data_IF_973810162331
#
_entry.id   IF_973810162331
#
_cell.length_a   1.000
_cell.length_b   1.000
_cell.length_c   1.000
_cell.angle_alpha   90.00
_cell.angle_beta   90.00
_cell.angle_gamma   90.00
#
_symmetry.space_group_name_H-M   'P 1'
#
loop_
_entity.id
_entity.type
_entity.pdbx_description
1 polymer ?
#
# COMPACT_ATOMS: atom_id res chain seq x y z
N UNK A 1 -47.28 -3.01 38.87
CA UNK A 1 -47.55 -2.89 37.61
C UNK A 1 -46.45 -2.01 37.31
N UNK A 2 -45.53 -2.61 36.64
CA UNK A 2 -44.24 -2.43 36.43
C UNK A 2 -43.57 -0.58 36.35
N UNK A 3 -42.69 -0.29 36.97
CA UNK A 3 -41.63 0.91 36.91
C UNK A 3 -40.62 0.69 36.57
N UNK A 4 -40.06 -0.14 35.36
CA UNK A 4 -38.47 -0.12 35.71
C UNK A 4 -38.24 0.47 34.29
N UNK A 5 -37.89 1.80 35.15
CA UNK A 5 -36.52 3.21 33.80
C UNK A 5 -35.75 2.24 33.67
N UNK A 6 -35.41 1.88 32.38
CA UNK A 6 -33.81 1.56 31.68
C UNK A 6 -32.94 2.45 32.06
N UNK A 7 -32.06 2.50 32.66
CA UNK A 7 -31.11 3.86 32.46
C UNK A 7 -30.07 3.43 31.28
N UNK A 8 -30.09 4.42 30.01
CA UNK A 8 -29.75 4.37 29.34
C UNK A 8 -27.86 4.40 29.24
N UNK A 9 -26.91 4.04 29.37
CA UNK A 9 -25.40 4.36 29.50
C UNK A 9 -25.08 4.79 28.41
N UNK A 10 -25.00 6.16 28.14
CA UNK A 10 -24.29 6.98 26.88
C UNK A 10 -22.88 7.11 27.01
N UNK A 11 -22.08 5.63 26.77
CA UNK A 11 -20.88 6.00 26.25
C UNK A 11 -20.34 6.91 25.49
N UNK A 12 -19.99 8.52 25.72
CA UNK A 12 -19.61 9.51 24.41
C UNK A 12 -17.89 9.13 24.60
N UNK A 13 -16.80 8.31 24.50
CA UNK A 13 -15.98 8.62 23.93
C UNK A 13 -15.42 8.77 22.92
N UNK A 14 -15.91 10.21 22.32
CA UNK A 14 -14.77 11.32 21.40
C UNK A 14 -13.83 11.54 21.81
N UNK A 15 -12.67 10.22 21.81
CA UNK A 15 -10.80 11.29 21.75
C UNK A 15 -11.12 12.09 20.26
N UNK A 16 -10.19 12.76 20.91
CA UNK A 16 -9.46 13.53 18.64
C UNK A 16 -9.15 12.17 17.98
N UNK A 17 -9.89 11.94 17.49
CA UNK A 17 -9.52 11.00 16.03
C UNK A 17 -8.05 12.49 15.48
N UNK A 18 -6.69 11.88 16.23
CA UNK A 18 -5.78 12.44 15.38
C UNK A 18 -5.82 12.07 13.75
N UNK A 19 -5.80 12.79 12.84
CA UNK A 19 -5.68 12.47 11.54
C UNK A 19 -4.90 11.64 11.40
N UNK A 20 -5.12 10.25 11.01
CA UNK A 20 -3.75 9.58 10.77
C UNK A 20 -3.13 10.37 9.04
N UNK A 21 -2.21 11.12 9.17
CA UNK A 21 -2.17 11.72 7.49
C UNK A 21 -1.99 10.52 6.95
N UNK A 22 -3.16 10.48 6.12
CA UNK A 22 -2.58 8.91 5.16
C UNK A 22 -1.58 9.43 3.83
N UNK A 23 -0.23 8.43 4.62
CA UNK A 23 0.50 8.61 3.75
C UNK A 23 0.59 8.68 2.26
N UNK A 24 1.08 9.65 1.33
CA UNK A 24 1.05 9.72 0.04
C UNK A 24 1.78 8.90 -0.94
N UNK A 25 1.20 7.43 -0.84
CA UNK A 25 2.02 6.21 -1.57
C UNK A 25 1.54 6.86 -2.92
N UNK A 26 0.91 7.18 -3.18
CA UNK A 26 0.46 7.47 -5.55
C UNK A 26 -0.33 6.10 -5.49
N UNK A 27 -1.13 5.84 -4.46
CA UNK A 27 -1.99 4.93 -4.80
C UNK A 27 -3.31 5.16 -6.12
N UNK A 28 -3.78 6.63 -6.23
CA UNK A 28 -4.82 6.79 -7.06
C UNK A 28 -4.20 7.00 -8.11
N UNK A 29 -2.74 7.55 -8.95
CA UNK A 29 -1.90 7.34 -9.98
C UNK A 29 -1.44 6.01 -10.45
N UNK A 30 -1.38 5.24 -9.37
CA UNK A 30 -0.77 3.67 -10.02
C UNK A 30 -2.34 3.08 -10.68
N UNK A 31 -4.00 3.05 -9.99
CA UNK A 31 -4.40 2.98 -10.09
C UNK A 31 -5.11 3.66 -11.25
N UNK A 32 -4.70 4.64 -11.83
CA UNK A 32 -5.16 5.29 -12.76
C UNK A 32 -3.85 5.07 -14.36
N UNK A 33 -2.89 4.23 -13.73
CA UNK A 33 -2.00 3.50 -14.59
C UNK A 33 -0.89 4.99 -15.51
N UNK A 34 -0.90 5.69 -14.45
CA UNK A 34 0.42 7.01 -14.12
C UNK A 34 1.26 6.61 -13.42
N UNK A 35 2.12 5.18 -14.11
CA UNK A 35 3.24 5.06 -13.70
C UNK A 35 4.46 5.84 -13.32
N UNK A 36 5.01 7.27 -14.43
CA UNK A 36 5.75 7.77 -14.20
C UNK A 36 5.31 8.98 -13.49
N UNK A 37 4.20 9.58 -13.18
CA UNK A 37 3.41 10.38 -12.38
C UNK A 37 3.55 9.82 -11.17
N UNK A 38 3.31 8.45 -10.55
CA UNK A 38 3.61 7.95 -9.54
C UNK A 38 4.78 7.55 -8.57
N UNK A 39 5.86 7.61 -9.84
CA UNK A 39 7.59 7.67 -9.34
C UNK A 39 7.81 8.98 -9.04
N UNK A 40 7.63 9.62 -9.70
CA UNK A 40 7.69 10.97 -8.98
C UNK A 40 7.31 11.65 -7.97
N UNK A 41 6.03 11.35 -7.88
CA UNK A 41 5.43 11.88 -6.50
C UNK A 41 5.83 10.13 -5.18
N UNK A 42 6.26 9.69 -5.51
CA UNK A 42 6.74 9.33 -4.29
C UNK A 42 8.40 9.09 -3.71
N UNK A 43 8.70 9.37 -4.84
CA UNK A 43 10.33 10.13 -4.59
C UNK A 43 10.39 11.73 -3.94
N UNK A 44 9.65 12.19 -4.59
CA UNK A 44 9.52 13.77 -4.11
C UNK A 44 9.10 13.88 -2.37
N UNK A 45 8.33 12.64 -2.02
CA UNK A 45 7.38 12.70 -0.74
C UNK A 45 8.51 12.23 0.20
N UNK A 46 9.29 13.63 1.06
CA UNK A 46 10.40 13.58 1.93
C UNK A 46 9.19 12.90 3.12
N UNK A 47 7.90 12.91 3.93
CA UNK A 47 7.56 12.73 4.70
C UNK A 47 7.36 11.20 4.51
N UNK A 48 7.91 10.40 3.50
CA UNK A 48 7.77 8.69 2.91
C UNK A 48 9.11 8.24 3.96
N UNK A 49 9.45 7.47 4.58
CA UNK A 49 10.90 6.81 4.94
C UNK A 49 11.18 6.07 3.49
N UNK A 50 11.52 5.84 3.27
CA UNK A 50 12.39 5.29 2.33
C UNK A 50 12.84 3.93 2.46
N UNK A 51 12.41 3.18 3.32
CA UNK A 51 12.23 2.11 3.74
C UNK A 51 10.63 1.46 4.47
N UNK A 52 9.68 2.30 4.33
CA UNK A 52 8.30 2.01 4.29
C UNK A 52 8.12 0.75 3.18
N UNK A 53 7.50 0.34 3.60
CA UNK A 53 6.58 -0.93 2.70
C UNK A 53 5.89 -0.87 1.82
N UNK A 54 4.73 -0.10 2.06
CA UNK A 54 4.13 0.48 0.75
C UNK A 54 4.79 1.75 -0.30
N UNK A 55 5.52 2.67 0.08
CA UNK A 55 6.49 3.15 -1.12
C UNK A 55 7.49 1.95 -1.72
N UNK A 56 7.64 0.88 -0.71
CA UNK A 56 8.91 0.02 -1.81
C UNK A 56 7.95 -0.76 -3.03
N UNK A 57 6.96 -0.77 -2.33
CA UNK A 57 5.73 -1.75 -3.03
C UNK A 57 5.35 -1.20 -4.24
N UNK A 58 4.75 -0.12 -3.77
CA UNK A 58 4.65 0.88 -4.86
C UNK A 58 5.22 1.28 -5.86
N UNK A 59 6.58 1.80 -5.75
CA UNK A 59 8.34 2.06 -6.44
C UNK A 59 8.40 0.41 -7.05
N UNK A 60 7.93 -0.57 -7.14
CA UNK A 60 8.01 -1.69 -8.04
C UNK A 60 7.32 -1.88 -8.71
N UNK A 61 5.81 -1.54 -7.84
CA UNK A 61 4.74 -1.80 -9.46
C UNK A 61 5.38 -0.52 -10.53
N UNK A 62 5.33 0.50 -9.95
CA UNK A 62 5.54 1.85 -10.87
C UNK A 62 6.93 1.39 -11.70
N UNK A 63 7.79 0.75 -11.50
CA UNK A 63 8.99 0.53 -12.37
C UNK A 63 8.82 -0.52 -13.02
N UNK A 64 8.55 -2.00 -12.72
CA UNK A 64 7.84 -2.82 -12.98
C UNK A 64 6.92 -2.50 -14.88
N UNK A 65 5.63 -1.70 -14.45
CA UNK A 65 5.13 -1.48 -15.53
C UNK A 65 5.79 -0.16 -16.48
N UNK A 66 6.53 0.35 -16.21
CA UNK A 66 7.52 0.74 -17.19
C UNK A 66 8.51 0.10 -17.95
N UNK A 67 8.46 -0.98 -17.72
CA UNK A 67 9.52 -1.98 -18.40
C UNK A 67 10.95 -2.28 -17.36
N UNK A 68 10.70 -1.19 -16.37
CA UNK A 68 12.06 -1.14 -15.71
C UNK A 68 12.51 -2.67 -14.86
N UNK A 69 12.33 -3.57 -14.96
CA UNK A 69 12.55 -4.58 -14.18
C UNK A 69 13.42 -5.01 -13.16
N UNK A 70 14.52 -3.86 -13.66
CA UNK A 70 15.75 -4.58 -12.80
C UNK A 70 15.39 -3.48 -11.54
N UNK A 71 14.69 -2.11 -11.28
CA UNK A 71 14.62 -1.18 -10.58
C UNK A 71 13.37 -1.95 -9.70
N UNK A 72 12.45 -2.59 -9.98
CA UNK A 72 10.93 -3.21 -9.69
C UNK A 72 11.60 -4.39 -9.11
N UNK A 73 12.54 -5.07 -9.23
CA UNK A 73 13.04 -6.40 -8.26
C UNK A 73 13.78 -5.86 -7.20
N UNK A 74 14.42 -5.01 -7.53
CA UNK A 74 15.48 -4.34 -5.69
C UNK A 74 14.50 -3.43 -5.00
N UNK A 75 13.16 -2.56 -5.24
CA UNK A 75 12.35 -2.38 -4.89
C UNK A 75 11.73 -3.71 -4.15
N UNK A 76 10.98 -4.45 -4.45
CA UNK A 76 9.96 -5.98 -4.10
C UNK A 76 11.34 -6.46 -3.57
N UNK A 77 12.18 -6.82 -3.29
CA UNK A 77 13.80 -7.29 -2.51
C UNK A 77 13.45 -6.97 -1.09
N UNK A 78 13.55 -5.14 -1.33
CA UNK A 78 13.51 -4.59 -0.18
C UNK A 78 12.38 -4.32 0.41
N UNK A 79 11.27 -4.78 0.14
CA UNK A 79 9.91 -4.96 0.72
C UNK A 79 9.88 -6.40 1.04
N UNK A 80 10.11 -7.56 0.43
CA UNK A 80 10.25 -8.45 0.90
C UNK A 80 10.99 -8.87 2.07
N UNK A 81 11.93 -8.06 2.70
CA UNK A 81 13.30 -8.25 3.82
C UNK A 81 12.98 -7.75 4.27
N UNK A 82 12.14 -5.81 4.18
CA UNK A 82 12.00 -5.32 5.33
C UNK A 82 11.49 -5.76 6.79
N UNK A 83 12.35 -5.10 7.74
CA UNK A 83 11.85 -5.86 9.08
C UNK A 83 9.81 -5.15 9.31
N UNK A 84 9.78 -4.22 9.00
CA UNK A 84 8.35 -3.46 8.89
C UNK A 84 7.00 -4.36 8.36
N UNK A 85 6.50 -4.87 8.48
CA UNK A 85 5.08 -5.39 8.00
C UNK A 85 4.14 -4.58 8.12
N UNK A 86 3.48 -4.11 6.88
CA UNK A 86 2.29 -3.49 6.22
C UNK A 86 1.43 -4.22 5.91
N UNK A 87 0.49 -4.24 6.55
CA UNK A 87 -1.04 -4.40 5.98
C UNK A 87 -1.48 -3.54 4.69
N UNK A 88 -1.10 -4.08 3.43
CA UNK A 88 -1.67 -2.90 2.45
C UNK A 88 -3.06 -3.28 1.75
N UNK A 89 -3.76 -2.35 1.30
CA UNK A 89 -5.38 -2.63 0.39
C UNK A 89 -4.35 -2.62 -0.81
N UNK A 90 -4.61 -3.25 -1.61
CA UNK A 90 -4.33 -3.57 -2.99
C UNK A 90 -5.46 -2.95 -3.74
N UNK A 91 -5.46 -2.57 -5.00
CA UNK A 91 -6.24 -2.48 -6.09
C UNK A 91 -7.57 -3.11 -6.01
N UNK A 92 -7.50 -4.20 -5.59
CA UNK A 92 -8.67 -5.44 -5.76
C UNK A 92 -9.68 -4.84 -4.37
N UNK A 93 -9.00 -4.05 -3.69
CA UNK A 93 -9.35 -4.25 -2.20
C UNK A 93 -9.46 -5.19 -1.05
N UNK A 94 -8.41 -5.91 -1.60
CA UNK A 94 -8.28 -6.86 -0.58
C UNK A 94 -6.63 -6.61 0.25
N UNK A 95 -6.74 -6.60 1.67
CA UNK A 95 -5.44 -6.72 2.54
C UNK A 95 -4.49 -7.34 2.49
N UNK A 96 -3.53 -7.29 2.29
CA UNK A 96 -2.38 -8.37 1.76
C UNK A 96 -1.11 -7.90 2.73
N UNK A 97 -0.41 -8.80 3.77
CA UNK A 97 1.06 -8.16 4.20
C UNK A 97 1.89 -8.01 3.00
N UNK A 98 2.49 -6.55 3.22
CA UNK A 98 3.29 -6.09 2.50
C UNK A 98 4.74 -7.28 1.61
N UNK A 99 5.55 -7.87 2.45
CA UNK A 99 6.70 -9.14 1.94
C UNK A 99 5.23 -9.84 1.15
N UNK A 100 4.52 -10.12 1.43
CA UNK A 100 3.72 -11.34 0.91
C UNK A 100 3.34 -10.47 -0.80
N UNK A 101 3.37 -9.87 -0.95
CA UNK A 101 3.09 -8.81 -2.22
C UNK A 101 4.03 -8.67 -3.19
N UNK A 102 4.82 -8.31 -2.11
CA UNK A 102 6.56 -8.55 -2.63
C UNK A 102 7.07 -9.33 -3.52
N UNK A 103 6.84 -10.47 -2.67
CA UNK A 103 6.99 -12.31 -2.91
C UNK A 103 5.90 -12.58 -4.10
N UNK A 104 4.72 -12.27 -4.26
CA UNK A 104 3.89 -12.36 -5.14
C UNK A 104 4.55 -11.60 -6.45
N UNK A 105 5.01 -10.26 -6.82
CA UNK A 105 5.35 -9.79 -7.53
C UNK A 105 6.72 -9.99 -8.38
N UNK A 106 7.78 -10.53 -7.42
CA UNK A 106 8.87 -11.12 -8.18
C UNK A 106 8.75 -12.21 -8.79
N UNK A 107 7.65 -13.39 -8.56
CA UNK A 107 7.28 -14.46 -9.10
C UNK A 107 6.99 -13.93 -10.56
N UNK A 108 6.15 -13.25 -10.45
CA UNK A 108 5.13 -12.67 -11.93
C UNK A 108 6.43 -11.96 -12.97
N UNK A 109 7.14 -11.12 -12.45
CA UNK A 109 8.74 -10.47 -12.65
C UNK A 109 9.63 -11.87 -13.74
N UNK A 110 9.53 -13.01 -12.60
CA UNK A 110 10.51 -14.30 -13.19
C UNK A 110 9.99 -14.72 -13.81
N UNK A 111 8.01 -14.56 -14.31
CA UNK A 111 7.36 -15.63 -14.83
C UNK A 111 7.58 -15.13 -16.16
N UNK A 112 7.67 -13.96 -16.42
CA UNK A 112 7.30 -12.68 -17.24
C UNK A 112 5.70 -12.20 -17.41
N UNK A 113 5.48 -11.96 -16.27
CA UNK A 113 4.18 -12.26 -16.12
C UNK A 113 3.39 -10.67 -15.36
N UNK A 114 3.90 -10.08 -15.20
CA UNK A 114 3.63 -9.03 -14.32
C UNK A 114 2.81 -7.68 -14.99
N UNK A 115 2.63 -7.84 -16.36
CA UNK A 115 2.00 -6.84 -17.04
C UNK A 115 0.58 -7.27 -17.37
N UNK A 116 0.01 -8.24 -16.36
CA UNK A 116 -1.17 -8.61 -16.88
C UNK A 116 -2.35 -8.48 -15.75
N UNK A 117 -1.85 -7.67 -14.73
CA UNK A 117 -2.84 -7.24 -13.76
C UNK A 117 -2.79 -6.15 -13.07
N UNK A 118 -3.78 -5.18 -13.61
CA UNK A 118 -3.40 -3.20 -12.26
C UNK A 118 -3.71 -3.67 -11.22
N UNK A 119 -3.86 -4.89 -10.45
CA UNK A 119 -4.10 -5.30 -9.00
C UNK A 119 -3.49 -5.33 -7.64
N UNK A 120 -1.53 -4.71 -8.58
CA UNK A 120 -0.73 -4.92 -7.54
C UNK A 120 -0.32 -3.30 -6.90
N UNK A 121 -1.05 -2.41 -6.84
CA UNK A 121 -1.08 -1.18 -6.29
C UNK A 121 -1.64 -1.08 -5.23
N UNK A 122 -0.68 -0.54 -4.09
CA UNK A 122 -1.45 -0.81 -2.76
C UNK A 122 -1.61 0.63 -1.97
N UNK A 123 -2.73 0.75 -1.01
CA UNK A 123 -3.17 2.36 -0.09
C UNK A 123 -2.65 1.35 0.87
#
# INVERSE_FOLDING_TARGET
MMITASLALAFLAAGPAGSVEEVDVAFEKLAAGQNAAAIRQIEDNDNLRSDDPARLVNLGVAHAREGDLEAARAYFRAAMFSDDRQMLETASGEWVDSRVLARQALARIDAGRFDDQPRMAAR
#
